data_IF_785019979029
#
_entry.id   IF_785019979029
#
_cell.length_a   1.000
_cell.length_b   1.000
_cell.length_c   1.000
_cell.angle_alpha   90.00
_cell.angle_beta   90.00
_cell.angle_gamma   90.00
#
_symmetry.space_group_name_H-M   'P 1'
#
loop_
_entity.id
_entity.type
_entity.pdbx_description
1 polymer ?
#
# COMPACT_ATOMS: atom_id res chain seq x y z
N UNK A 1 -21.57 5.19 0.87
CA UNK A 1 -21.14 7.37 0.92
C UNK A 1 -19.16 7.32 0.54
N UNK A 2 -18.87 7.35 -0.39
CA UNK A 2 -17.32 7.02 -0.81
C UNK A 2 -17.38 8.13 -1.59
N UNK A 3 -16.25 9.33 -1.69
CA UNK A 3 -16.24 10.57 -2.24
C UNK A 3 -16.70 9.87 -3.70
N UNK A 4 -16.23 8.79 -4.65
CA UNK A 4 -16.96 8.63 -6.09
C UNK A 4 -18.45 8.54 -6.02
N UNK A 5 -19.18 7.89 -5.18
CA UNK A 5 -20.68 8.31 -5.15
C UNK A 5 -21.07 9.63 -5.09
N UNK A 6 -20.05 10.47 -4.10
CA UNK A 6 -20.76 11.89 -3.71
C UNK A 6 -20.67 12.60 -5.14
N UNK A 7 -19.48 12.79 -6.42
CA UNK A 7 -19.09 12.97 -7.24
C UNK A 7 -19.96 12.42 -8.49
N UNK A 8 -20.41 11.63 -7.93
CA UNK A 8 -21.86 10.75 -9.53
C UNK A 8 -20.55 10.03 -10.25
N UNK A 9 -19.06 9.49 -9.84
CA UNK A 9 -18.22 8.76 -11.02
C UNK A 9 -18.35 7.53 -10.63
N UNK A 10 -19.33 6.82 -11.65
CA UNK A 10 -18.51 5.38 -11.21
C UNK A 10 -17.13 4.50 -11.23
N UNK A 11 -17.64 3.65 -10.57
CA UNK A 11 -16.45 2.59 -10.61
C UNK A 11 -16.52 1.46 -10.32
N UNK A 12 -15.54 0.37 -10.85
CA UNK A 12 -16.17 -0.86 -10.96
C UNK A 12 -15.79 -1.48 -9.09
N UNK A 13 -16.55 -2.61 -8.76
CA UNK A 13 -16.13 -3.07 -8.07
C UNK A 13 -14.67 -4.35 -7.92
N UNK A 14 -13.95 -4.18 -8.89
CA UNK A 14 -12.75 -5.08 -8.89
C UNK A 14 -12.16 -4.53 -8.53
N UNK A 15 -11.49 -2.78 -8.49
CA UNK A 15 -10.60 -2.26 -8.14
C UNK A 15 -10.33 -2.64 -6.50
N UNK A 16 -11.60 -3.01 -5.68
CA UNK A 16 -11.13 -3.51 -4.62
C UNK A 16 -10.13 -4.98 -4.27
N UNK A 17 -10.26 -5.75 -5.51
CA UNK A 17 -9.71 -7.23 -5.60
C UNK A 17 -8.13 -6.60 -5.95
N UNK A 18 -8.34 -6.11 -6.75
CA UNK A 18 -6.96 -5.09 -7.23
C UNK A 18 -6.05 -4.18 -6.19
N UNK A 19 -6.55 -3.76 -5.50
CA UNK A 19 -5.96 -3.23 -3.79
C UNK A 19 -5.22 -4.47 -3.10
N UNK A 20 -6.27 -5.31 -2.78
CA UNK A 20 -5.53 -6.72 -1.85
C UNK A 20 -4.73 -7.66 -2.61
N UNK A 21 -4.36 -7.36 -4.22
CA UNK A 21 -3.49 -8.19 -4.83
C UNK A 21 -2.17 -7.50 -4.89
N UNK A 22 -2.59 -5.73 -4.71
CA UNK A 22 -1.07 -5.35 -5.09
C UNK A 22 -0.40 -5.15 -4.20
N UNK A 23 -0.93 -5.72 -2.44
CA UNK A 23 -0.36 -6.04 -1.51
C UNK A 23 0.76 -6.72 -1.34
N UNK A 24 0.53 -7.92 -1.91
CA UNK A 24 1.62 -8.94 -2.15
C UNK A 24 3.19 -8.42 -3.07
N UNK A 25 2.90 -8.21 -4.55
CA UNK A 25 3.84 -7.80 -5.07
C UNK A 25 4.79 -6.39 -4.62
N UNK A 26 3.73 -5.67 -3.82
CA UNK A 26 4.72 -5.17 -2.99
C UNK A 26 5.41 -5.31 -2.13
N UNK A 27 4.83 -6.01 -0.90
CA UNK A 27 5.57 -6.68 -0.35
C UNK A 27 6.89 -7.49 -0.84
N UNK A 28 6.82 -8.13 -1.32
CA UNK A 28 8.20 -9.27 -1.84
C UNK A 28 9.50 -8.17 -2.35
N UNK A 29 8.46 -7.18 -3.49
CA UNK A 29 9.60 -6.34 -3.86
C UNK A 29 10.24 -5.35 -3.37
N UNK A 30 9.22 -5.44 -1.84
CA UNK A 30 10.22 -4.22 -0.69
C UNK A 30 11.21 -5.38 0.44
N UNK A 31 11.00 -6.73 0.08
CA UNK A 31 11.78 -7.41 0.50
C UNK A 31 13.10 -8.21 -0.01
N UNK A 32 12.84 -8.15 -1.61
CA UNK A 32 13.86 -8.80 -2.33
C UNK A 32 14.44 -7.36 -2.29
N UNK A 33 14.44 -5.92 -2.22
CA UNK A 33 15.05 -4.57 -2.47
C UNK A 33 16.08 -4.93 -1.34
N UNK A 34 15.71 -5.09 -0.24
CA UNK A 34 16.31 -5.13 1.04
C UNK A 34 17.63 -6.08 0.88
N UNK A 35 17.02 -7.71 0.80
CA UNK A 35 17.73 -8.52 0.54
C UNK A 35 18.93 -8.39 -0.31
N UNK A 36 18.53 -7.81 -1.21
CA UNK A 36 19.63 -7.49 -2.58
C UNK A 36 20.78 -5.96 -2.15
N UNK A 37 19.94 -4.81 -1.47
CA UNK A 37 20.80 -3.67 -1.10
C UNK A 37 21.18 -4.05 0.76
N UNK A 38 20.92 -4.30 1.23
CA UNK A 38 21.09 -4.25 2.51
C UNK A 38 22.22 -4.05 3.13
N UNK A 39 22.76 -2.95 3.72
CA UNK A 39 24.15 -3.50 4.50
C UNK A 39 24.76 -4.70 5.28
N UNK A 40 24.03 -5.61 5.28
CA UNK A 40 24.51 -7.31 6.12
C UNK A 40 24.90 -8.02 5.33
N UNK A 41 25.73 -7.74 3.73
CA UNK A 41 26.20 -8.49 2.89
C UNK A 41 27.66 -8.49 3.38
N UNK A 42 28.42 -9.36 3.72
CA UNK A 42 29.66 -9.87 3.44
C UNK A 42 29.50 -10.01 1.93
N UNK A 43 31.12 -8.95 1.23
CA UNK A 43 31.77 -9.27 0.20
C UNK A 43 32.05 -10.61 -0.34
N UNK A 44 30.79 -10.90 -1.17
CA UNK A 44 31.02 -12.15 -1.80
C UNK A 44 30.05 -13.30 -2.04
N UNK A 45 28.85 -13.02 -1.05
CA UNK A 45 27.67 -14.25 -1.34
C UNK A 45 26.58 -13.51 -2.45
N UNK A 46 26.72 -14.62 -3.13
CA UNK A 46 25.80 -14.75 -4.43
C UNK A 46 23.92 -15.05 -3.97
N UNK A 47 23.30 -14.11 -4.72
CA UNK A 47 22.11 -14.06 -4.59
C UNK A 47 21.39 -15.20 -4.53
N UNK A 48 20.94 -16.05 -3.73
CA UNK A 48 19.75 -17.29 -4.30
C UNK A 48 19.19 -16.97 -4.46
N UNK A 49 18.29 -16.46 -5.33
CA UNK A 49 17.40 -15.93 -6.24
C UNK A 49 16.01 -17.06 -5.99
N UNK A 50 16.44 -18.05 -5.80
CA UNK A 50 15.52 -19.31 -5.61
C UNK A 50 14.79 -19.07 -3.80
N UNK A 51 16.11 -18.76 -2.94
CA UNK A 51 15.83 -18.90 -1.39
C UNK A 51 14.95 -17.81 -1.44
N UNK A 52 15.19 -16.32 -2.28
CA UNK A 52 14.84 -14.75 -2.34
C UNK A 52 13.55 -14.99 -2.14
N UNK A 53 13.21 -15.73 -3.55
CA UNK A 53 11.68 -15.85 -4.54
C UNK A 53 10.97 -16.94 -3.28
N UNK A 54 11.23 -17.96 -2.58
CA UNK A 54 10.82 -18.04 -1.70
C UNK A 54 10.13 -18.20 -0.14
N UNK A 55 10.76 -17.34 0.18
CA UNK A 55 11.03 -16.72 1.25
C UNK A 55 9.62 -15.33 0.85
N UNK A 56 9.88 -14.93 0.26
CA UNK A 56 8.96 -13.56 -0.49
C UNK A 56 7.87 -14.03 -0.99
N UNK A 57 7.46 -14.99 -1.33
CA UNK A 57 6.18 -16.13 -1.13
C UNK A 57 5.64 -16.63 -0.42
N UNK A 58 6.32 -17.42 0.26
CA UNK A 58 5.82 -17.99 1.76
C UNK A 58 6.04 -16.90 2.84
N UNK A 59 5.83 -15.16 2.64
CA UNK A 59 5.40 -14.78 3.53
C UNK A 59 3.96 -14.73 4.46
N UNK A 60 4.18 -15.19 5.44
CA UNK A 60 2.75 -15.52 5.99
C UNK A 60 1.30 -14.62 5.37
N UNK A 61 1.82 -13.22 5.33
CA UNK A 61 1.06 -12.29 4.60
C UNK A 61 0.48 -12.48 3.32
N UNK A 62 1.22 -12.90 2.52
CA UNK A 62 1.12 -12.89 0.87
C UNK A 62 0.43 -14.28 1.01
N UNK A 63 0.89 -15.37 1.85
CA UNK A 63 0.32 -16.65 2.23
C UNK A 63 -1.54 -16.91 2.31
N UNK A 64 -1.35 -15.69 3.31
CA UNK A 64 -2.99 -15.44 3.94
C UNK A 64 -3.55 -14.79 3.06
N UNK A 65 -3.61 -13.86 2.14
CA UNK A 65 -3.96 -13.44 1.19
C UNK A 65 -4.37 -14.38 0.20
N UNK A 66 -3.71 -14.63 -0.31
CA UNK A 66 -3.90 -15.81 -1.95
C UNK A 66 -4.64 -16.96 -0.94
N UNK A 67 -4.29 -17.72 0.08
CA UNK A 67 -5.37 -18.31 0.75
C UNK A 67 -6.78 -18.42 0.91
N UNK A 68 -7.32 -16.57 1.37
CA UNK A 68 -8.47 -16.07 1.62
C UNK A 68 -9.48 -16.11 0.08
N UNK A 69 -8.17 -15.73 -0.57
CA UNK A 69 -8.86 -15.44 -2.09
C UNK A 69 -9.45 -17.11 -2.63
N UNK A 70 -8.56 -18.01 -2.46
CA UNK A 70 -8.92 -19.21 -2.45
C UNK A 70 -10.23 -19.94 -1.97
N UNK A 71 -10.10 -19.94 -0.68
CA UNK A 71 -11.49 -20.01 0.49
C UNK A 71 -12.50 -19.06 -0.19
N UNK A 72 -12.12 -17.93 -0.35
CA UNK A 72 -13.81 -16.84 -0.67
C UNK A 72 -14.26 -17.33 -1.78
N UNK A 73 -13.37 -18.22 -2.99
CA UNK A 73 -14.11 -18.72 -4.27
C UNK A 73 -14.37 -19.93 -3.78
N UNK A 74 -14.04 -20.89 -3.08
CA UNK A 74 -14.87 -22.31 -2.77
C UNK A 74 -15.96 -21.94 -1.82
N UNK A 75 -15.99 -20.88 -0.93
CA UNK A 75 -16.90 -20.76 0.07
C UNK A 75 -18.30 -19.89 -0.56
N UNK A 76 -17.99 -19.09 -1.19
CA UNK A 76 -18.61 -17.90 -1.87
C UNK A 76 -19.61 -17.21 -0.92
N UNK A 77 -20.62 -17.07 -1.15
CA UNK A 77 -21.16 -15.82 -0.11
C UNK A 77 -21.66 -16.31 1.19
N UNK A 78 -22.34 -17.85 1.01
CA UNK A 78 -22.52 -18.09 2.41
C UNK A 78 -21.33 -18.54 3.06
N UNK A 79 -19.97 -18.61 2.36
CA UNK A 79 -18.74 -18.36 3.76
C UNK A 79 -18.56 -17.29 4.52
N UNK A 80 -18.99 -16.01 3.70
CA UNK A 80 -18.36 -14.98 3.80
C UNK A 80 -19.52 -14.16 4.99
N UNK A 81 -21.00 -14.63 4.99
CA UNK A 81 -21.81 -14.24 5.92
C UNK A 81 -21.33 -15.09 7.43
N UNK A 82 -20.91 -15.77 7.51
CA UNK A 82 -20.45 -16.69 8.69
C UNK A 82 -18.92 -15.67 9.25
N UNK A 83 -18.12 -15.03 8.45
CA UNK A 83 -16.75 -14.63 8.66
C UNK A 83 -17.31 -12.87 9.17
N UNK A 84 -18.31 -12.22 8.23
CA UNK A 84 -18.72 -11.03 8.07
C UNK A 84 -18.76 -10.55 9.95
N UNK A 85 -19.03 -11.35 11.24
CA UNK A 85 -19.41 -10.29 12.05
C UNK A 85 -17.40 -9.96 12.53
N UNK A 86 -16.68 -10.53 12.25
CA UNK A 86 -15.67 -10.72 12.73
C UNK A 86 -14.81 -9.87 11.05
N UNK A 87 -14.67 -10.00 9.65
CA UNK A 87 -14.02 -9.54 8.97
C UNK A 87 -14.45 -8.12 8.19
N UNK A 88 -15.86 -8.00 8.72
CA UNK A 88 -16.85 -6.75 8.19
C UNK A 88 -16.25 -5.26 9.70
N UNK A 89 -17.31 -6.31 10.73
CA UNK A 89 -18.11 -4.93 11.39
C UNK A 89 -16.99 -4.89 12.35
N UNK A 90 -16.25 -6.02 12.65
CA UNK A 90 -15.17 -5.88 14.17
C UNK A 90 -13.85 -5.54 13.27
N UNK A 91 -13.54 -4.94 12.09
CA UNK A 91 -12.65 -5.01 11.33
C UNK A 91 -12.31 -3.48 11.23
N UNK A 92 -13.52 -2.65 11.49
CA UNK A 92 -13.08 -1.46 11.63
C UNK A 92 -12.99 -0.61 13.31
N UNK A 93 -13.07 -1.72 13.83
CA UNK A 93 -12.66 -1.52 15.37
C UNK A 93 -11.44 -2.16 15.35
N UNK A 94 -10.54 -2.65 15.13
CA UNK A 94 -9.47 -2.95 14.91
C UNK A 94 -8.41 -2.60 14.08
N UNK A 95 -9.10 -1.92 13.01
CA UNK A 95 -8.35 -0.90 11.75
C UNK A 95 -7.94 0.66 13.04
N UNK A 96 -9.31 1.14 13.71
CA UNK A 96 -8.90 2.16 14.51
C UNK A 96 -7.67 2.21 15.62
N UNK A 97 -7.82 0.90 16.53
CA UNK A 97 -6.89 0.92 17.21
C UNK A 97 -5.36 0.74 16.49
N UNK A 98 -5.07 -0.36 15.57
CA UNK A 98 -4.41 -0.04 14.69
C UNK A 98 -3.54 0.98 14.60
N UNK A 99 -4.66 2.09 13.05
CA UNK A 99 -3.81 3.02 13.21
C UNK A 99 -3.96 4.18 14.12
N UNK A 100 -4.40 4.09 15.32
CA UNK A 100 -4.23 5.00 16.44
C UNK A 100 -2.43 4.37 17.06
N UNK A 101 -2.29 3.42 17.30
CA UNK A 101 -0.60 2.79 17.59
C UNK A 101 -0.43 3.50 16.50
N UNK A 102 -0.15 2.66 15.23
CA UNK A 102 1.19 3.45 13.92
C UNK A 102 1.25 5.05 14.06
N UNK A 103 -0.06 5.44 14.44
CA UNK A 103 0.01 7.34 14.79
C UNK A 103 0.65 7.66 15.50
N UNK A 104 0.77 6.81 16.81
CA UNK A 104 1.39 7.67 18.01
C UNK A 104 2.67 7.39 17.75
N UNK A 105 3.36 6.40 16.95
CA UNK A 105 4.29 5.69 16.79
C UNK A 105 4.90 6.67 16.04
N UNK A 106 4.63 6.89 14.90
CA UNK A 106 4.71 8.28 13.80
C UNK A 106 4.85 9.35 14.44
N UNK A 107 3.96 9.53 15.30
CA UNK A 107 3.81 11.35 16.15
C UNK A 107 5.71 11.15 16.99
N UNK A 108 5.42 10.36 18.03
CA UNK A 108 6.86 10.23 18.91
C UNK A 108 8.41 10.26 17.65
N UNK A 109 7.89 9.95 16.19
CA UNK A 109 9.29 9.61 15.62
C UNK A 109 9.29 10.75 14.95
N UNK A 110 8.34 11.35 14.52
CA UNK A 110 8.02 12.99 13.70
C UNK A 110 9.50 14.01 14.17
N UNK A 111 10.16 14.19 15.14
CA UNK A 111 11.48 14.48 15.18
C UNK A 111 12.43 13.72 14.91
N UNK A 112 12.56 12.81 14.88
CA UNK A 112 13.75 11.80 14.18
C UNK A 112 13.41 12.10 12.54
N UNK A 113 13.05 12.00 12.25
CA UNK A 113 12.77 12.63 10.11
C UNK A 113 12.94 13.57 10.06
N UNK A 114 13.04 14.32 11.37
CA UNK A 114 13.86 16.32 11.10
C UNK A 114 15.34 15.79 10.65
N UNK A 115 15.01 14.93 11.90
CA UNK A 115 16.94 14.84 11.26
C UNK A 115 17.70 14.36 10.06
N UNK A 116 16.70 13.50 9.87
CA UNK A 116 16.78 12.47 8.78
C UNK A 116 16.90 13.32 7.33
N UNK A 117 16.34 14.82 7.31
CA UNK A 117 17.16 15.70 6.16
C UNK A 117 15.73 15.66 5.18
N UNK A 118 16.02 16.68 4.41
CA UNK A 118 14.66 17.42 3.55
C UNK A 118 14.35 16.33 2.53
N UNK A 119 15.77 15.88 2.31
CA UNK A 119 15.81 14.86 0.93
C UNK A 119 14.22 13.84 0.98
N UNK A 120 14.38 13.35 2.04
CA UNK A 120 13.08 12.25 2.74
C UNK A 120 11.95 12.87 2.57
N UNK A 121 11.59 13.81 3.13
CA UNK A 121 10.08 14.33 3.03
C UNK A 121 9.83 15.09 1.66
N UNK A 122 10.48 15.32 0.93
CA UNK A 122 10.63 15.93 -0.26
C UNK A 122 10.01 14.54 -1.11
N UNK A 123 11.06 13.67 -1.58
CA UNK A 123 10.66 12.10 -1.72
C UNK A 123 9.56 11.39 -1.50
N UNK A 124 8.65 11.36 -0.26
CA UNK A 124 7.90 11.39 0.41
C UNK A 124 6.58 11.78 -0.46
N UNK A 125 6.47 13.03 -0.65
CA UNK A 125 5.71 13.98 -1.10
C UNK A 125 5.89 13.67 -2.70
N UNK A 126 6.70 13.60 -3.43
CA UNK A 126 7.26 13.36 -4.80
C UNK A 126 6.82 12.47 -5.66
N UNK A 127 7.56 11.06 -4.85
CA UNK A 127 7.36 9.87 -5.22
C UNK A 127 5.85 9.54 -5.56
N UNK A 128 4.68 9.94 -4.49
CA UNK A 128 3.73 9.99 -4.77
C UNK A 128 2.53 10.36 -6.06
N UNK A 129 2.80 11.29 -6.33
CA UNK A 129 2.68 12.51 -7.54
C UNK A 129 3.18 11.50 -8.56
N UNK A 130 4.51 11.64 -9.13
CA UNK A 130 5.27 10.36 -10.19
C UNK A 130 4.77 9.16 -10.19
N UNK A 131 4.24 8.56 -9.43
CA UNK A 131 3.43 7.35 -9.49
C UNK A 131 1.57 7.00 -9.83
N UNK A 132 1.43 8.05 -9.26
CA UNK A 132 -0.03 8.61 -10.14
C UNK A 132 0.06 8.72 -11.24
N UNK A 133 1.24 9.65 -11.60
CA UNK A 133 1.02 10.23 -13.15
C UNK A 133 1.23 8.87 -14.14
N UNK A 134 2.01 8.42 -13.67
CA UNK A 134 2.70 7.02 -14.46
C UNK A 134 1.18 6.21 -14.15
N UNK A 135 0.70 6.10 -13.40
CA UNK A 135 -0.14 5.05 -13.15
C UNK A 135 -1.44 5.53 -14.12
N UNK A 136 -2.33 6.68 -14.03
CA UNK A 136 -2.80 7.44 -14.90
C UNK A 136 -2.33 7.30 -16.59
N UNK A 137 -1.04 7.52 -16.61
CA UNK A 137 -0.89 7.29 -18.37
C UNK A 137 -1.23 5.78 -18.32
N UNK A 138 -1.10 5.15 -17.29
CA UNK A 138 -0.78 3.50 -17.70
C UNK A 138 -2.33 2.88 -17.88
N UNK A 139 -3.30 3.60 -17.40
CA UNK A 139 -4.97 3.65 -17.21
C UNK A 139 -5.45 4.15 -18.41
N UNK A 140 -4.76 5.11 -18.65
CA UNK A 140 -5.39 6.03 -20.07
C UNK A 140 -5.38 4.90 -21.55
N UNK A 141 -4.24 4.49 -21.58
CA UNK A 141 -3.01 3.81 -22.19
C UNK A 141 -4.35 2.47 -23.17
N UNK A 142 -4.68 1.97 -21.45
CA UNK A 142 -5.67 0.55 -21.29
C UNK A 142 -7.09 0.87 -21.55
N UNK A 143 -7.81 2.31 -22.27
CA UNK A 143 -8.63 2.48 -21.91
C UNK A 143 -9.61 2.33 -20.68
N UNK A 144 -8.61 2.49 -19.24
CA UNK A 144 -9.67 2.26 -18.40
C UNK A 144 -10.49 3.53 -18.45
N UNK A 145 -12.14 2.83 -17.36
CA UNK A 145 -13.15 3.70 -17.24
C UNK A 145 -12.24 5.07 -16.09
N UNK A 146 -13.23 6.85 -15.95
CA UNK A 146 -12.93 7.14 -14.96
C UNK A 146 -12.42 7.24 -13.92
N UNK A 147 -13.87 6.49 -13.45
CA UNK A 147 -13.35 6.04 -11.70
C UNK A 147 -12.70 4.51 -11.44
N UNK A 148 -11.94 4.08 -11.96
CA UNK A 148 -11.26 3.66 -12.10
C UNK A 148 -9.66 3.85 -12.41
N UNK A 149 -9.69 4.51 -13.18
CA UNK A 149 -8.13 4.87 -13.44
C UNK A 149 -8.02 5.92 -12.15
N UNK A 150 -8.78 6.69 -11.46
CA UNK A 150 -8.77 7.54 -10.14
C UNK A 150 -8.05 6.88 -9.16
N UNK A 151 -9.51 5.61 -8.83
CA UNK A 151 -8.66 4.15 -8.11
C UNK A 151 -7.60 3.71 -8.31
N UNK A 152 -7.09 3.25 -9.74
CA UNK A 152 -5.37 2.90 -9.96
C UNK A 152 -4.78 4.20 -9.62
N UNK A 153 -4.55 5.02 -9.93
CA UNK A 153 -4.05 6.08 -9.41
C UNK A 153 -3.66 6.36 -8.08
N UNK A 154 -4.52 5.96 -7.32
CA UNK A 154 -4.35 6.59 -5.78
C UNK A 154 -3.98 5.30 -5.66
N UNK A 155 -4.12 3.98 -5.90
CA UNK A 155 -3.04 2.95 -5.79
C UNK A 155 -1.50 3.18 -6.04
N UNK A 156 -1.09 3.19 -6.81
CA UNK A 156 0.38 3.57 -7.46
C UNK A 156 0.57 4.62 -6.88
N UNK A 157 0.25 5.49 -6.21
CA UNK A 157 0.75 6.92 -4.91
C UNK A 157 0.40 6.23 -3.79
N UNK A 158 -0.09 5.22 -3.54
CA UNK A 158 0.12 4.81 -1.93
C UNK A 158 1.18 4.25 -1.56
N UNK A 159 1.45 4.17 -0.19
CA UNK A 159 2.38 3.57 0.29
C UNK A 159 2.60 2.82 1.34
N UNK A 160 1.75 1.51 0.99
CA UNK A 160 1.28 0.33 2.15
C UNK A 160 1.39 1.00 3.46
N UNK A 161 -0.20 1.38 4.11
CA UNK A 161 0.08 2.01 5.77
C UNK A 161 -0.19 1.34 6.23
N UNK A 162 -0.79 -0.32 6.06
CA UNK A 162 -0.65 -0.88 6.97
C UNK A 162 -0.23 -2.59 6.98
N UNK A 163 -0.46 -3.24 5.77
CA UNK A 163 0.75 -4.19 5.91
C UNK A 163 2.13 -4.08 5.84
N UNK A 164 2.77 -3.58 4.96
CA UNK A 164 3.94 -3.43 4.81
C UNK A 164 4.33 -2.64 5.92
N UNK A 165 4.03 -2.02 7.27
CA UNK A 165 4.85 -1.71 8.20
C UNK A 165 4.73 -2.53 8.82
N UNK A 166 3.83 -4.04 8.95
CA UNK A 166 4.13 -5.20 9.71
C UNK A 166 4.64 -6.05 9.45
N UNK A 167 4.49 -6.12 8.11
CA UNK A 167 5.87 -7.35 6.94
C UNK A 167 7.44 -6.84 7.33
N UNK A 168 7.86 -5.58 7.43
CA UNK A 168 8.64 -4.64 7.41
C UNK A 168 9.38 -4.87 9.02
N UNK A 169 8.29 -4.69 10.03
CA UNK A 169 9.21 -5.44 11.64
C UNK A 169 9.04 -6.68 11.98
N UNK A 170 8.59 -7.81 11.23
CA UNK A 170 8.50 -8.99 11.26
C UNK A 170 10.04 -9.58 10.50
N UNK A 171 9.91 -9.42 9.12
CA UNK A 171 11.14 -9.81 8.16
C UNK A 171 12.44 -9.08 8.37
N UNK A 172 12.24 -7.50 8.76
CA UNK A 172 13.40 -7.03 8.84
C UNK A 172 13.68 -6.21 9.86
N UNK A 173 13.90 -6.27 11.19
CA UNK A 173 13.90 -6.10 12.35
C UNK A 173 14.56 -4.75 12.34
N UNK A 174 15.52 -4.86 11.91
CA UNK A 174 16.67 -3.92 11.81
C UNK A 174 16.79 -2.94 11.02
N UNK A 175 15.30 -2.68 10.34
CA UNK A 175 14.66 -1.76 9.61
C UNK A 175 14.80 -0.57 10.68
N UNK A 176 15.00 0.94 10.43
CA UNK A 176 14.41 2.00 11.25
C UNK A 176 13.27 2.47 11.19
N UNK A 177 12.23 2.02 12.17
CA UNK A 177 10.84 2.40 12.17
C UNK A 177 10.60 3.65 11.90
N UNK A 178 11.55 4.55 12.31
CA UNK A 178 11.34 6.39 12.14
C UNK A 178 11.02 6.61 10.73
N UNK A 179 11.75 6.04 10.06
CA UNK A 179 11.94 6.02 8.44
C UNK A 179 10.82 5.80 7.84
N UNK A 180 10.48 4.58 7.96
CA UNK A 180 9.48 3.84 6.93
C UNK A 180 7.95 4.18 7.43
N UNK A 181 7.52 4.03 8.79
CA UNK A 181 6.49 4.61 9.43
C UNK A 181 6.03 5.84 9.29
N UNK A 182 7.11 6.86 9.51
CA UNK A 182 6.75 8.50 9.89
C UNK A 182 6.68 9.11 8.47
N UNK A 183 7.58 8.58 7.51
CA UNK A 183 7.64 9.05 6.21
C UNK A 183 6.27 8.66 5.52
N UNK A 184 5.42 7.46 5.27
CA UNK A 184 4.07 6.69 4.78
C UNK A 184 3.26 7.10 5.66
N UNK A 185 3.23 6.99 7.09
CA UNK A 185 1.89 7.65 7.84
C UNK A 185 1.85 9.30 8.26
N UNK A 186 2.92 9.59 8.27
CA UNK A 186 3.07 10.90 8.82
C UNK A 186 3.28 12.44 7.45
N UNK A 187 3.67 11.50 6.60
CA UNK A 187 3.57 12.11 4.95
C UNK A 187 3.13 12.30 4.42
N UNK A 188 3.22 10.90 3.69
CA UNK A 188 3.03 10.34 2.44
C UNK A 188 1.01 10.09 2.43
N UNK A 189 0.73 9.51 3.76
CA UNK A 189 -0.86 9.29 4.00
C UNK A 189 -1.46 10.98 4.02
N UNK A 190 -1.04 11.90 4.91
CA UNK A 190 -1.99 13.15 4.91
C UNK A 190 -1.93 13.55 3.63
N UNK A 191 -0.64 14.07 3.12
CA UNK A 191 -0.12 13.93 1.74
C UNK A 191 -1.40 13.97 0.59
N UNK A 192 -1.28 12.27 -0.09
CA UNK A 192 -2.08 12.01 -0.90
C UNK A 192 -4.12 12.12 -0.35
N UNK A 193 -4.35 12.05 0.99
CA UNK A 193 -5.96 12.32 1.15
C UNK A 193 -6.24 13.87 1.31
N UNK A 194 -5.02 14.59 1.15
CA UNK A 194 -5.77 16.14 1.46
C UNK A 194 -5.20 16.84 -0.27
N UNK A 195 -3.95 16.66 -0.68
CA UNK A 195 -3.92 17.05 -1.90
C UNK A 195 -3.80 16.10 -3.13
N UNK A 196 -3.10 14.95 -2.62
CA UNK A 196 -2.87 14.03 -3.87
C UNK A 196 -4.25 13.61 -4.19
N UNK A 197 -5.08 13.05 -3.48
CA UNK A 197 -6.52 12.60 -4.34
C UNK A 197 -7.28 13.78 -4.96
N UNK A 198 -7.36 14.82 -4.50
CA UNK A 198 -7.93 16.11 -5.63
C UNK A 198 -6.71 15.87 -6.68
N UNK A 199 -5.65 16.72 -6.70
CA UNK A 199 -4.47 15.82 -7.50
C UNK A 199 -4.81 15.68 -8.85
N UNK A 200 -5.06 14.02 -8.50
CA UNK A 200 -4.98 13.21 -9.42
C UNK A 200 -6.77 12.85 -10.34
N UNK A 201 -7.53 13.28 -9.59
CA UNK A 201 -9.05 13.64 -10.20
C UNK A 201 -8.77 14.52 -11.27
N UNK A 202 -7.92 16.28 -11.14
CA UNK A 202 -7.80 16.96 -11.78
C UNK A 202 -6.86 16.79 -12.87
N UNK A 203 -6.01 15.81 -12.93
CA UNK A 203 -5.67 15.11 -13.95
C UNK A 203 -6.44 14.60 -14.81
N UNK A 204 -6.82 13.50 -13.92
CA UNK A 204 -7.59 12.55 -14.82
C UNK A 204 -8.61 12.94 -15.93
N UNK A 205 -9.48 14.30 -14.91
CA UNK A 205 -10.33 15.23 -15.50
C UNK A 205 -10.01 15.38 -17.02
N UNK A 206 -8.59 16.09 -16.91
CA UNK A 206 -7.95 16.60 -18.16
C UNK A 206 -7.71 16.03 -19.24
N UNK A 207 -7.84 14.43 -18.88
CA UNK A 207 -7.17 13.42 -20.48
C UNK A 207 -9.31 12.84 -20.51
N UNK A 208 -9.90 12.96 -19.93
CA UNK A 208 -10.78 11.64 -19.79
C UNK A 208 -11.79 12.71 -19.99
N UNK A 209 -11.83 13.87 -19.86
CA UNK A 209 -12.77 15.13 -19.94
C UNK A 209 -12.89 15.38 -21.79
#
# INVERSE_FOLDING_TARGET
>A
NTLLEQLEIPSDGYMVAALALMESPAIIVGLVLVQVFGEAREDGEKVEWGEVLRESFLNGSVFLLFGSIAVGMLSGEHGYEKVKPFIGDMFYGALMFFLLDMGLIAAKRIRDLQKTGFFLIAFAIFIPILNAAIGTAIAYAIHMPKGDALLFAVLCASASYIAVPAAMRMSVPQANPSLYISTALAVTFPFNIVFGIPLYLFGINAIWG
#
